data_IF_121841735017
#
_entry.id   IF_121841735017
#
_cell.length_a   1.000
_cell.length_b   1.000
_cell.length_c   1.000
_cell.angle_alpha   90.00
_cell.angle_beta   90.00
_cell.angle_gamma   90.00
#
_symmetry.space_group_name_H-M   'P 1'
#
loop_
_entity.id
_entity.type
_entity.pdbx_description
1 polymer ?
#
# COMPACT_ATOMS: atom_id res chain seq x y z
N UNK A 1 9.64 6.13 19.68
CA UNK A 1 8.49 5.69 19.00
C UNK A 1 8.92 5.47 17.85
N UNK A 2 8.92 4.41 16.87
CA UNK A 2 9.14 3.80 15.36
C UNK A 2 7.99 3.38 14.76
N UNK A 3 8.05 3.96 13.37
CA UNK A 3 6.56 3.62 12.13
C UNK A 3 7.10 3.57 11.09
N UNK A 4 6.98 2.66 10.15
CA UNK A 4 6.86 3.34 8.39
C UNK A 4 5.56 2.82 7.67
N UNK A 5 5.50 3.84 6.44
CA UNK A 5 4.13 4.23 6.31
C UNK A 5 2.93 4.87 7.33
N UNK A 6 1.83 3.76 7.31
CA UNK A 6 1.15 4.12 8.14
C UNK A 6 1.50 4.37 9.74
N UNK A 7 2.36 3.26 10.09
CA UNK A 7 3.43 3.24 11.44
C UNK A 7 3.79 5.20 11.77
N UNK A 8 4.36 5.33 10.45
CA UNK A 8 5.39 6.55 10.54
C UNK A 8 3.73 7.87 11.28
N UNK A 9 2.72 7.98 9.59
CA UNK A 9 1.64 8.89 10.55
C UNK A 9 0.93 8.91 11.90
N UNK A 10 1.09 7.31 12.23
CA UNK A 10 0.59 7.13 13.91
C UNK A 10 1.63 8.02 14.62
N UNK A 11 3.16 7.85 14.24
CA UNK A 11 4.20 8.56 15.07
C UNK A 11 4.34 10.05 15.61
N UNK A 12 4.00 10.39 13.91
CA UNK A 12 3.61 12.10 14.05
C UNK A 12 2.61 11.80 15.37
N UNK A 13 1.36 11.84 14.94
CA UNK A 13 -0.14 12.08 15.54
C UNK A 13 0.30 11.96 17.27
N UNK A 14 1.20 10.58 17.33
CA UNK A 14 1.43 10.38 18.60
C UNK A 14 2.38 11.60 19.32
N UNK A 15 3.55 11.74 18.67
CA UNK A 15 4.21 13.17 19.06
C UNK A 15 3.81 14.54 19.09
N UNK A 16 2.45 14.84 18.43
CA UNK A 16 1.87 16.26 18.54
C UNK A 16 0.57 16.48 20.02
N UNK A 17 0.38 14.97 20.28
CA UNK A 17 -0.57 14.93 20.98
C UNK A 17 -0.08 14.18 22.50
N UNK A 18 0.44 13.43 22.56
CA UNK A 18 1.84 12.93 23.56
C UNK A 18 3.06 12.99 23.65
N UNK A 19 3.13 14.82 23.83
CA UNK A 19 3.84 15.44 24.24
C UNK A 19 5.26 15.32 25.16
N UNK A 20 4.75 14.70 25.91
CA UNK A 20 5.47 13.58 27.10
C UNK A 20 5.44 12.08 27.47
N UNK A 21 4.75 11.13 26.58
CA UNK A 21 5.20 10.52 26.21
C UNK A 21 5.97 9.86 25.29
N UNK A 22 6.67 10.65 23.97
CA UNK A 22 7.41 10.06 22.78
C UNK A 22 8.98 10.59 23.62
N UNK A 23 9.93 10.05 23.39
CA UNK A 23 11.29 9.99 23.82
C UNK A 23 12.06 10.85 22.47
N UNK A 24 11.95 9.94 21.72
CA UNK A 24 12.70 9.95 20.40
C UNK A 24 11.85 9.07 19.29
N UNK A 25 11.78 9.90 17.95
CA UNK A 25 11.14 9.01 16.84
C UNK A 25 12.28 8.12 16.05
N UNK A 26 11.98 7.68 15.17
CA UNK A 26 12.19 6.83 13.56
C UNK A 26 10.99 6.74 12.55
N UNK A 27 10.95 7.87 11.69
CA UNK A 27 9.97 7.64 10.39
C UNK A 27 10.33 6.75 9.50
N UNK A 28 10.29 5.65 8.48
CA UNK A 28 10.05 5.28 7.49
C UNK A 28 9.13 5.43 6.63
N UNK A 29 9.46 6.19 5.45
CA UNK A 29 8.70 5.74 3.98
C UNK A 29 7.64 6.43 4.90
N UNK A 30 7.05 7.68 4.81
CA UNK A 30 5.82 8.63 5.71
C UNK A 30 5.73 9.20 5.22
N UNK A 31 4.51 10.13 5.65
CA UNK A 31 4.48 11.60 4.80
C UNK A 31 3.43 12.06 6.55
N UNK A 32 3.65 13.62 6.68
CA UNK A 32 2.75 14.35 7.53
C UNK A 32 1.39 14.62 6.81
N UNK A 33 1.17 14.31 5.58
CA UNK A 33 -0.14 14.19 5.26
C UNK A 33 0.14 13.29 4.19
N UNK A 34 -1.58 12.74 3.97
CA UNK A 34 -1.92 11.43 2.72
C UNK A 34 -1.64 12.92 1.52
N UNK A 35 -0.56 11.94 0.47
CA UNK A 35 -0.55 12.59 -0.95
C UNK A 35 -1.80 12.31 -1.68
N UNK A 36 -2.40 13.42 -2.89
CA UNK A 36 -3.33 12.95 -3.66
C UNK A 36 -3.32 11.77 -4.63
N UNK A 37 -1.09 11.31 -4.79
CA UNK A 37 -0.98 10.21 -5.74
C UNK A 37 -1.17 8.64 -5.19
N UNK A 38 -1.01 9.07 -3.35
CA UNK A 38 -1.52 7.93 -2.60
C UNK A 38 -3.09 7.74 -2.33
N UNK A 39 -3.74 8.94 -2.21
CA UNK A 39 -5.05 8.87 -2.62
C UNK A 39 -6.03 8.17 -3.77
N UNK A 40 -5.34 8.49 -4.82
CA UNK A 40 -6.11 8.07 -5.98
C UNK A 40 -5.46 6.38 -6.24
N UNK A 41 -4.24 5.79 -4.97
CA UNK A 41 -4.48 4.66 -5.22
C UNK A 41 -5.20 3.94 -4.50
N UNK A 42 -5.18 4.74 -3.38
CA UNK A 42 -6.34 4.23 -2.60
C UNK A 42 -7.63 3.72 -3.29
N UNK A 43 -8.72 4.78 -3.73
CA UNK A 43 -9.74 4.46 -4.76
C UNK A 43 -9.23 3.56 -5.76
N UNK A 44 -8.32 3.77 -6.22
CA UNK A 44 -8.25 2.02 -7.15
C UNK A 44 -8.82 1.11 -6.78
N UNK A 45 -8.06 0.30 -5.28
CA UNK A 45 -8.27 -0.35 -4.56
C UNK A 45 -9.56 -0.42 -4.26
N UNK A 46 -10.29 0.64 -3.85
CA UNK A 46 -11.81 0.72 -3.48
C UNK A 46 -12.85 0.11 -4.49
N UNK A 47 -12.33 0.92 -5.71
CA UNK A 47 -13.24 0.80 -7.07
C UNK A 47 -12.78 -1.01 -7.56
N UNK A 48 -11.94 -1.84 -7.02
CA UNK A 48 -12.34 -3.26 -7.06
C UNK A 48 -12.79 -3.69 -6.05
N UNK A 49 -12.99 -3.46 -4.86
CA UNK A 49 -13.63 -4.30 -3.88
C UNK A 49 -15.21 -3.92 -4.03
N UNK A 50 -15.40 -2.10 -4.54
CA UNK A 50 -16.88 -2.32 -3.75
C UNK A 50 -18.14 -2.72 -5.24
N UNK A 51 -17.35 -2.83 -6.32
CA UNK A 51 -18.23 -3.00 -7.41
C UNK A 51 -18.35 -5.26 -7.18
N UNK A 52 -17.22 -5.53 -6.26
CA UNK A 52 -17.82 -6.78 -6.29
C UNK A 52 -19.21 -7.02 -5.66
N UNK A 53 -19.87 -8.05 -6.69
CA UNK A 53 -21.19 -8.43 -5.83
C UNK A 53 -21.44 -8.92 -4.80
N UNK A 54 -20.52 -9.68 -4.29
CA UNK A 54 -20.44 -10.06 -2.33
C UNK A 54 -20.23 -9.02 -1.80
N UNK A 55 -19.42 -8.58 -1.82
CA UNK A 55 -19.56 -6.83 -1.06
C UNK A 55 -20.95 -7.02 -0.29
N UNK A 56 -21.54 -6.22 -1.04
CA UNK A 56 -23.07 -6.04 -0.59
C UNK A 56 -23.12 -4.90 0.83
N UNK A 57 -22.29 -4.33 0.02
CA UNK A 57 -22.25 -2.38 0.74
C UNK A 57 -21.52 -2.90 2.48
N UNK A 58 -20.54 -3.93 2.56
CA UNK A 58 -19.91 -4.21 3.56
C UNK A 58 -20.84 -5.45 4.49
N UNK A 59 -21.95 -5.95 3.72
CA UNK A 59 -22.90 -6.93 4.49
C UNK A 59 -22.77 -8.32 3.87
N UNK A 60 -21.60 -8.45 3.63
CA UNK A 60 -20.87 -9.97 2.83
C UNK A 60 -21.56 -11.40 4.05
N UNK A 61 -21.53 -11.07 5.65
CA UNK A 61 -21.44 -12.39 6.64
C UNK A 61 -20.38 -13.34 6.16
N UNK A 62 -20.80 -14.02 5.98
CA UNK A 62 -19.87 -15.33 5.64
C UNK A 62 -19.30 -15.72 4.24
N UNK A 63 -19.42 -14.86 3.12
CA UNK A 63 -18.76 -14.70 2.03
C UNK A 63 -18.74 -13.95 1.68
N UNK A 64 -16.98 -13.39 1.73
CA UNK A 64 -16.73 -11.82 1.78
C UNK A 64 -15.76 -12.03 0.22
N UNK A 65 -15.68 -10.28 -0.33
CA UNK A 65 -15.72 -9.96 -1.45
C UNK A 65 -14.30 -10.52 -1.95
N UNK A 66 -13.62 -11.63 -2.44
CA UNK A 66 -12.30 -12.37 -2.11
C UNK A 66 -11.82 -12.12 -3.08
N UNK A 67 -12.50 -11.34 -4.87
CA UNK A 67 -12.14 -10.72 -5.92
C UNK A 67 -11.90 -9.99 -6.00
N UNK A 68 -12.50 -9.01 -4.94
CA UNK A 68 -12.36 -7.54 -5.29
C UNK A 68 -11.10 -7.31 -4.48
N UNK A 69 -11.45 -7.92 -3.29
CA UNK A 69 -9.86 -7.84 -2.27
C UNK A 69 -8.36 -8.31 -3.16
N UNK A 70 -8.77 -9.72 -3.76
CA UNK A 70 -7.56 -9.70 -4.64
C UNK A 70 -6.69 -8.90 -5.08
N UNK A 71 -7.96 -8.19 -5.80
CA UNK A 71 -7.81 -7.56 -7.20
C UNK A 71 -7.32 -5.77 -6.50
N UNK A 72 -7.39 -5.65 -5.54
CA UNK A 72 -6.80 -4.44 -4.68
C UNK A 72 -5.58 -4.62 -3.89
N UNK A 73 -5.28 -6.11 -3.09
CA UNK A 73 -4.26 -6.19 -3.33
C UNK A 73 -3.33 -6.38 -4.34
N UNK A 74 -3.26 -7.15 -5.47
CA UNK A 74 -2.64 -6.77 -7.09
C UNK A 74 -2.47 -5.52 -7.08
N UNK A 75 -3.19 -4.34 -7.20
CA UNK A 75 -2.61 -3.29 -7.62
C UNK A 75 -1.64 -2.64 -6.41
N UNK A 76 -1.72 -2.85 -5.06
CA UNK A 76 -1.05 -2.44 -4.06
C UNK A 76 0.05 -3.40 -4.31
N UNK A 77 0.21 -3.93 -4.63
CA UNK A 77 1.36 -4.58 -4.66
C UNK A 77 2.23 -4.24 -5.76
N UNK A 78 1.69 -3.69 -6.82
CA UNK A 78 2.09 -3.12 -7.91
C UNK A 78 2.74 -1.45 -7.54
N UNK A 79 2.00 -1.14 -6.82
CA UNK A 79 2.42 0.67 -6.03
C UNK A 79 3.69 0.37 -5.07
N UNK A 80 3.78 -0.72 -4.44
CA UNK A 80 5.20 -0.95 -3.23
C UNK A 80 6.09 -1.37 -3.98
N UNK A 81 6.52 -1.11 -5.27
CA UNK A 81 7.70 -1.79 -6.02
C UNK A 81 8.08 -1.30 -6.91
N UNK A 82 9.31 -0.77 -7.61
CA UNK A 82 9.36 -0.07 -8.52
C UNK A 82 9.80 -1.35 -9.95
N UNK A 83 9.64 -1.14 -11.24
CA UNK A 83 10.16 -1.90 -12.31
C UNK A 83 10.67 -2.25 -12.29
N UNK A 84 12.53 -1.38 -11.64
CA UNK A 84 13.64 -2.83 -11.96
C UNK A 84 13.25 -3.56 -11.00
N UNK A 85 13.16 -3.29 -9.20
CA UNK A 85 12.62 -4.67 -8.46
C UNK A 85 12.06 -5.70 -8.22
N UNK A 86 10.59 -5.27 -9.15
CA UNK A 86 9.88 -6.33 -9.85
C UNK A 86 10.00 -7.41 -10.90
N UNK A 87 11.27 -6.76 -11.77
CA UNK A 87 11.74 -7.84 -12.76
C UNK A 87 12.45 -8.89 -12.36
N UNK A 88 13.79 -7.94 -11.40
CA UNK A 88 14.54 -8.82 -10.50
C UNK A 88 14.31 -9.67 -10.22
N UNK A 89 12.95 -9.36 -9.12
CA UNK A 89 12.47 -10.13 -8.50
C UNK A 89 11.97 -11.85 -9.19
N UNK A 90 11.23 -11.36 -9.91
CA UNK A 90 10.53 -12.45 -10.91
C UNK A 90 11.49 -13.32 -11.96
N UNK A 91 12.48 -12.61 -12.12
CA UNK A 91 13.70 -13.46 -12.84
C UNK A 91 14.34 -14.13 -11.67
N UNK A 92 14.71 -14.23 -10.09
CA UNK A 92 15.04 -14.72 -9.40
C UNK A 92 13.86 -16.25 -9.19
N UNK A 93 12.27 -15.58 -8.93
CA UNK A 93 11.47 -16.60 -8.77
C UNK A 93 11.41 -17.72 -10.29
N UNK A 94 11.69 -17.04 -11.10
CA UNK A 94 11.81 -18.03 -12.18
C UNK A 94 12.89 -19.16 -12.41
N UNK A 95 13.92 -19.37 -11.33
CA UNK A 95 14.79 -20.35 -11.29
C UNK A 95 15.44 -19.74 -12.31
N UNK A 96 15.78 -18.53 -13.09
CA UNK A 96 17.08 -18.38 -14.03
C UNK A 96 18.31 -17.67 -13.59
N UNK A 97 18.87 -18.23 -13.06
CA UNK A 97 20.59 -18.64 -12.17
C UNK A 97 21.50 -18.47 -13.50
N UNK A 98 21.50 -18.47 -14.69
CA UNK A 98 22.47 -18.75 -15.63
C UNK A 98 21.93 -18.56 -17.12
N UNK A 99 21.82 -17.40 -16.55
CA UNK A 99 21.68 -16.31 -18.57
C UNK A 99 20.43 -16.86 -19.76
N UNK A 100 19.61 -17.74 -18.97
CA UNK A 100 18.55 -18.01 -19.32
C UNK A 100 17.43 -17.29 -19.08
N UNK A 101 16.71 -16.98 -20.78
CA UNK A 101 15.52 -16.27 -20.12
C UNK A 101 14.58 -16.84 -19.45
N UNK A 102 14.03 -16.00 -18.64
CA UNK A 102 12.90 -16.42 -17.72
C UNK A 102 11.72 -16.83 -18.67
N UNK A 103 11.09 -18.03 -18.65
CA UNK A 103 9.83 -18.05 -19.06
C UNK A 103 8.66 -17.10 -19.22
N UNK A 104 8.14 -16.21 -20.16
CA UNK A 104 7.34 -14.88 -19.44
C UNK A 104 6.27 -15.59 -19.49
N UNK A 105 5.33 -17.02 -19.87
CA UNK A 105 4.68 -17.92 -19.09
C UNK A 105 4.66 -18.76 -18.66
N UNK A 106 4.02 -19.47 -17.53
CA UNK A 106 3.71 -20.76 -17.14
C UNK A 106 2.92 -21.67 -17.67
N UNK A 107 3.17 -22.77 -17.87
CA UNK A 107 2.49 -23.37 -17.92
C UNK A 107 1.19 -23.57 -17.25
N UNK A 108 0.24 -23.50 -16.96
CA UNK A 108 -0.74 -23.69 -15.76
C UNK A 108 -1.61 -25.05 -16.52
N UNK A 109 -0.87 -25.76 -16.61
CA UNK A 109 -1.96 -26.71 -16.33
C UNK A 109 -2.78 -27.18 -15.24
N UNK A 110 -3.41 -26.87 -14.77
CA UNK A 110 -4.83 -27.33 -13.55
C UNK A 110 -5.42 -25.62 -13.56
N UNK A 111 -6.61 -25.87 -14.52
CA UNK A 111 -7.96 -24.40 -14.10
C UNK A 111 -8.71 -25.49 -15.16
N UNK A 112 -9.33 -26.90 -14.37
CA UNK A 112 -10.17 -27.55 -15.47
C UNK A 112 -11.53 -26.64 -15.30
N UNK A 113 -11.77 -25.88 -16.42
CA UNK A 113 -13.19 -25.24 -16.67
C UNK A 113 -14.18 -26.66 -17.00
N UNK A 114 -14.92 -26.50 -16.33
CA UNK A 114 -16.35 -27.53 -16.87
C UNK A 114 -16.47 -27.42 -18.10
N UNK A 115 -16.17 -26.63 -19.23
CA UNK A 115 -16.82 -26.24 -20.45
C UNK A 115 -16.26 -26.82 -21.66
N UNK A 116 -15.25 -27.81 -21.54
CA UNK A 116 -14.76 -28.54 -22.36
C UNK A 116 -13.82 -27.74 -23.50
N UNK A 117 -13.33 -26.30 -23.10
CA UNK A 117 -12.69 -25.81 -23.87
C UNK A 117 -11.08 -25.65 -23.23
N UNK A 118 -10.01 -26.29 -23.37
CA UNK A 118 -8.71 -25.97 -23.14
C UNK A 118 -8.26 -24.83 -23.62
N UNK A 119 -8.40 -23.96 -22.77
CA UNK A 119 -7.50 -23.15 -22.60
C UNK A 119 -5.79 -22.74 -22.84
N UNK A 120 -5.44 -23.38 -23.84
CA UNK A 120 -3.48 -23.03 -24.39
C UNK A 120 -3.44 -21.85 -24.00
N UNK A 121 -3.64 -20.81 -23.23
CA UNK A 121 -3.01 -19.98 -23.13
C UNK A 121 -2.52 -20.01 -21.14
N UNK A 122 -0.59 -21.08 -21.56
CA UNK A 122 0.15 -20.34 -20.30
C UNK A 122 -0.58 -19.14 -19.54
N UNK A 123 -0.31 -18.68 -18.99
CA UNK A 123 -0.33 -17.70 -17.73
C UNK A 123 0.96 -17.14 -17.54
N UNK A 124 0.76 -15.72 -17.82
CA UNK A 124 2.14 -14.80 -17.58
C UNK A 124 2.80 -15.00 -15.92
N UNK A 125 3.98 -14.97 -15.68
CA UNK A 125 4.70 -15.56 -14.75
C UNK A 125 4.05 -14.09 -13.35
N UNK A 126 4.15 -12.57 -13.80
CA UNK A 126 3.85 -11.82 -13.05
C UNK A 126 2.33 -11.57 -12.63
N UNK A 127 1.32 -12.78 -13.74
CA UNK A 127 0.28 -12.38 -13.01
C UNK A 127 -0.21 -13.71 -12.48
N UNK A 128 0.56 -15.29 -12.24
CA UNK A 128 0.46 -15.83 -11.70
C UNK A 128 0.54 -15.63 -9.88
N UNK A 129 2.02 -14.72 -9.56
CA UNK A 129 2.56 -14.45 -8.84
C UNK A 129 1.41 -12.92 -8.46
N UNK A 130 1.28 -12.26 -8.92
CA UNK A 130 -0.14 -11.43 -8.40
C UNK A 130 -1.23 -11.69 -7.87
N UNK A 131 -2.03 -12.76 -8.70
CA UNK A 131 -3.27 -13.88 -8.15
C UNK A 131 -2.53 -14.65 -6.75
N UNK A 132 -1.46 -15.07 -7.06
CA UNK A 132 -1.15 -16.06 -5.81
C UNK A 132 -0.99 -15.13 -4.70
N UNK A 133 -0.46 -13.51 -4.94
CA UNK A 133 -0.31 -12.69 -3.01
C UNK A 133 -1.76 -12.26 -3.05
N UNK A 134 -2.54 -12.30 -4.15
CA UNK A 134 -4.03 -11.84 -3.70
C UNK A 134 -4.68 -12.29 -2.54
N UNK A 135 -4.87 -14.13 -3.39
CA UNK A 135 -5.42 -15.42 -2.81
C UNK A 135 -5.10 -15.17 -1.29
N UNK A 136 -3.34 -15.40 -1.06
CA UNK A 136 -2.60 -15.37 0.20
C UNK A 136 -3.42 -14.48 1.32
N UNK A 137 -2.96 -12.95 0.71
CA UNK A 137 -4.11 -12.20 1.59
C UNK A 137 -5.16 -12.31 2.13
N UNK A 138 -6.26 -12.64 1.21
CA UNK A 138 -7.97 -12.86 1.35
C UNK A 138 -7.60 -14.32 2.43
N UNK A 139 -7.16 -14.92 2.48
CA UNK A 139 -6.92 -16.08 3.43
C UNK A 139 -6.81 -15.43 5.25
N UNK A 140 -6.21 -14.01 5.59
CA UNK A 140 -5.62 -13.95 6.30
C UNK A 140 -6.23 -12.17 7.01
N UNK A 141 -7.22 -11.63 5.64
CA UNK A 141 -7.57 -9.47 6.02
C UNK A 141 -8.83 -10.22 5.70
N UNK A 142 -9.51 -9.17 6.26
CA UNK A 142 -11.21 -8.49 6.09
C UNK A 142 -11.41 -7.52 5.71
N UNK A 143 -12.62 -7.63 4.38
CA UNK A 143 -12.27 -6.58 3.50
C UNK A 143 -12.91 -5.21 4.31
N UNK A 144 -14.03 -5.04 4.95
CA UNK A 144 -14.37 -4.30 5.89
C UNK A 144 -13.01 -3.53 6.48
N UNK A 145 -11.98 -4.18 7.20
CA UNK A 145 -11.05 -3.58 8.16
C UNK A 145 -9.96 -2.97 6.87
N UNK A 146 -10.26 -3.49 5.72
CA UNK A 146 -9.51 -3.08 4.46
C UNK A 146 -9.80 -1.34 4.43
N UNK A 147 -11.06 -1.57 4.24
CA UNK A 147 -11.53 0.05 3.77
C UNK A 147 -11.07 0.84 4.86
N UNK A 148 -11.83 0.80 6.45
CA UNK A 148 -11.84 1.58 7.51
C UNK A 148 -9.79 1.70 7.58
N UNK A 149 -8.73 0.88 7.19
CA UNK A 149 -7.68 1.36 7.10
C UNK A 149 -7.06 2.59 6.00
N UNK A 150 -7.69 2.24 4.67
CA UNK A 150 -7.55 3.28 3.79
C UNK A 150 -8.34 4.27 4.40
N UNK A 151 -9.59 4.71 4.46
CA UNK A 151 -10.20 5.78 4.85
C UNK A 151 -9.45 6.09 6.29
N UNK A 152 -8.69 5.92 7.15
CA UNK A 152 -7.58 6.45 7.95
C UNK A 152 -6.92 6.73 7.47
N UNK A 153 -6.15 5.94 6.43
CA UNK A 153 -4.50 6.11 5.99
C UNK A 153 -4.92 7.95 4.95
N UNK A 154 -6.10 7.75 3.97
CA UNK A 154 -6.60 9.14 3.30
C UNK A 154 -6.69 10.10 4.04
N UNK A 155 -7.76 9.76 5.14
CA UNK A 155 -7.95 11.74 6.27
C UNK A 155 -6.85 11.73 6.96
N UNK A 156 -5.42 11.13 6.84
CA UNK A 156 -3.97 11.40 7.85
C UNK A 156 -4.00 12.52 7.17
N UNK A 157 -3.98 13.86 8.06
CA UNK A 157 -3.23 15.30 8.23
C UNK A 157 -2.94 16.00 9.19
N UNK A 158 -1.32 16.01 9.38
CA UNK A 158 -0.98 16.46 10.70
C UNK A 158 -1.66 17.54 11.30
N UNK A 159 -2.19 18.57 10.25
CA UNK A 159 -2.61 20.20 10.35
C UNK A 159 -4.00 20.08 9.78
N UNK A 160 -4.64 19.32 10.11
CA UNK A 160 -6.17 19.47 9.66
C UNK A 160 -6.68 20.28 10.61
N UNK A 161 -7.36 21.66 10.00
CA UNK A 161 -8.32 22.16 10.34
C UNK A 161 -8.14 22.95 11.25
N UNK A 162 -6.74 23.54 11.67
CA UNK A 162 -5.83 23.54 12.72
C UNK A 162 -5.18 25.25 12.66
N UNK A 163 -5.20 25.83 11.43
CA UNK A 163 -4.78 26.85 10.86
C UNK A 163 -5.29 27.08 9.27
N UNK A 164 -6.25 27.81 9.71
CA UNK A 164 -7.10 28.05 8.19
C UNK A 164 -6.91 29.17 7.28
N UNK A 165 -6.05 30.00 8.14
CA UNK A 165 -5.49 31.36 7.53
C UNK A 165 -3.97 30.95 6.73
N UNK A 166 -3.25 29.47 7.18
CA UNK A 166 -2.28 29.29 6.46
C UNK A 166 -2.13 28.44 5.24
N UNK A 167 -0.83 28.50 4.57
CA UNK A 167 -1.26 27.41 3.15
C UNK A 167 -0.97 26.32 3.88
N UNK A 168 -0.89 25.09 3.07
CA UNK A 168 -0.81 23.80 3.56
C UNK A 168 0.37 22.96 4.33
N UNK A 169 1.77 24.23 3.19
CA UNK A 169 3.34 23.90 4.22
C UNK A 169 2.89 24.42 5.18
N UNK A 170 3.11 25.45 5.34
CA UNK A 170 3.23 26.09 6.39
C UNK A 170 2.10 25.87 7.56
N UNK A 171 1.40 25.16 7.42
CA UNK A 171 0.79 24.67 8.57
C UNK A 171 1.25 23.47 9.03
N UNK A 172 1.78 22.76 8.12
CA UNK A 172 2.23 21.20 8.74
C UNK A 172 3.36 21.73 8.99
N UNK A 173 4.10 22.72 8.61
CA UNK A 173 5.83 22.89 9.25
C UNK A 173 5.39 23.80 10.84
N UNK A 174 3.97 24.43 11.24
CA UNK A 174 4.01 24.93 12.24
C UNK A 174 3.78 23.84 13.30
N UNK A 175 3.20 22.81 13.14
CA UNK A 175 2.84 21.52 13.77
C UNK A 175 4.35 20.77 13.94
N UNK A 176 5.01 20.74 12.77
CA UNK A 176 6.13 19.84 12.91
C UNK A 176 7.35 20.51 13.40
N UNK A 177 7.15 22.00 14.06
CA UNK A 177 7.81 22.37 14.79
C UNK A 177 7.99 22.58 15.96
N UNK A 178 6.78 22.38 16.50
CA UNK A 178 6.37 21.71 18.00
C UNK A 178 7.03 20.47 18.61
N UNK A 179 6.92 19.68 16.98
CA UNK A 179 8.26 18.45 17.39
C UNK A 179 9.40 18.32 18.15
N UNK A 180 10.10 19.07 19.38
CA UNK A 180 11.47 19.16 19.81
C UNK A 180 12.09 17.89 20.11
N UNK A 181 11.35 16.61 19.95
CA UNK A 181 12.50 15.26 20.19
C UNK A 181 13.07 14.70 19.06
N UNK A 182 14.39 14.23 19.32
CA UNK A 182 14.91 13.87 18.83
C UNK A 182 14.13 12.40 17.25
N UNK A 183 14.67 12.83 16.28
CA UNK A 183 13.82 12.23 14.96
C UNK A 183 14.71 11.74 14.16
N UNK A 184 15.10 10.61 13.57
CA UNK A 184 15.05 10.02 12.89
C UNK A 184 14.52 9.48 11.47
N UNK A 185 14.55 10.20 10.66
CA UNK A 185 14.12 10.25 9.08
C UNK A 185 14.50 9.62 8.04
N UNK A 186 14.15 8.07 7.67
CA UNK A 186 14.47 7.38 6.87
C UNK A 186 13.81 7.32 5.38
N UNK A 187 14.29 7.85 4.27
CA UNK A 187 13.50 7.52 2.75
C UNK A 187 14.04 6.38 1.94
N UNK A 188 13.54 6.07 1.05
CA UNK A 188 13.64 5.22 0.33
C UNK A 188 13.55 5.80 -1.09
N UNK A 189 14.86 6.17 -1.86
CA UNK A 189 15.18 6.67 -3.06
C UNK A 189 14.21 6.40 -4.29
N UNK A 190 13.98 5.19 -4.25
CA UNK A 190 12.90 4.42 -5.06
C UNK A 190 11.20 4.31 -4.71
N UNK A 191 10.86 5.02 -3.38
CA UNK A 191 9.52 5.07 -3.24
C UNK A 191 8.53 5.73 -4.19
N UNK A 192 7.79 4.99 -4.35
CA UNK A 192 6.69 5.33 -5.95
C UNK A 192 5.30 5.97 -4.51
N UNK A 193 4.97 5.78 -3.27
CA UNK A 193 4.27 6.43 -2.32
C UNK A 193 4.53 7.55 -2.01
N UNK A 194 5.48 7.55 -1.30
CA UNK A 194 6.20 8.50 -0.45
C UNK A 194 7.83 9.03 -0.77
N UNK A 195 7.79 9.58 -1.68
CA UNK A 195 8.42 10.06 -2.55
C UNK A 195 9.61 10.71 -1.53
N UNK A 196 10.27 10.93 -1.72
CA UNK A 196 12.22 11.28 -0.76
C UNK A 196 12.05 12.86 -0.66
N UNK A 197 11.00 14.19 -1.39
CA UNK A 197 10.99 14.95 -1.00
C UNK A 197 9.73 15.22 0.00
N UNK A 198 9.02 14.29 0.51
CA UNK A 198 8.46 14.64 1.51
C UNK A 198 9.23 13.30 2.48
N UNK A 199 9.83 12.93 2.39
CA UNK A 199 10.78 12.76 3.61
C UNK A 199 11.71 13.71 4.20
N UNK A 200 12.14 14.67 3.52
CA UNK A 200 13.39 16.05 3.38
C UNK A 200 12.20 16.86 4.29
N UNK A 201 10.93 17.00 3.58
CA UNK A 201 10.35 17.58 4.35
C UNK A 201 9.49 17.30 5.82
N UNK A 202 9.94 16.26 6.33
CA UNK A 202 9.49 15.57 7.43
C UNK A 202 11.05 15.77 8.42
N UNK A 203 12.19 16.10 7.95
CA UNK A 203 13.78 16.25 8.77
C UNK A 203 13.76 17.50 9.02
#
# INVERSE_FOLDING_TARGET
MSGGSLGGMMALEWALLGKHFVRSMVLVATAARQSHWAIAWSENQLASIKPDSKFRGGRYGGDPPRDGLAAARMAAMISYRTHSSFEKMLLKVSGTRNGTRAPFAVDVQRAERNDGHYDNSGIFLAQSYLRYQGEKFNARFDANCYLHILDKIDSHDIARVRYPSLSDDEAILSDLSQIRKPTLVVGVPTDGLYPPSEQIFLS
#
